data_IF_368081268342
#
_entry.id   IF_368081268342
#
_cell.length_a   1.000
_cell.length_b   1.000
_cell.length_c   1.000
_cell.angle_alpha   90.00
_cell.angle_beta   90.00
_cell.angle_gamma   90.00
#
_symmetry.space_group_name_H-M   'P 1'
#
loop_
_entity.id
_entity.type
_entity.pdbx_description
1 polymer ?
#
# COMPACT_ATOMS: atom_id res chain seq x y z
N UNK A 1 -12.37 -10.54 -14.58
CA UNK A 1 -11.14 -10.79 -15.53
C UNK A 1 -9.69 -10.30 -15.49
N UNK A 2 -10.13 -9.08 -15.96
CA UNK A 2 -8.53 -8.30 -16.05
C UNK A 2 -7.67 -7.80 -14.46
N UNK A 3 -8.70 -7.43 -13.64
CA UNK A 3 -7.93 -7.33 -12.41
C UNK A 3 -7.39 -8.45 -11.48
N UNK A 4 -8.28 -9.71 -11.77
CA UNK A 4 -7.64 -10.90 -11.18
C UNK A 4 -6.31 -11.13 -12.12
N UNK A 5 -6.19 -11.21 -13.45
CA UNK A 5 -5.12 -10.80 -14.17
C UNK A 5 -3.82 -10.43 -13.53
N UNK A 6 -3.86 -8.93 -13.40
CA UNK A 6 -3.12 -8.07 -12.89
C UNK A 6 -2.90 -9.03 -11.36
N UNK A 7 -3.08 -9.10 -10.30
CA UNK A 7 -2.95 -9.77 -9.00
C UNK A 7 -2.05 -11.43 -9.34
N UNK A 8 -2.71 -12.07 -10.13
CA UNK A 8 -2.06 -13.09 -10.35
C UNK A 8 -0.84 -13.18 -11.29
N UNK A 9 -0.77 -12.74 -11.76
CA UNK A 9 0.41 -12.44 -12.86
C UNK A 9 1.47 -11.48 -12.76
N UNK A 10 0.73 -10.41 -12.04
CA UNK A 10 2.17 -9.31 -12.11
C UNK A 10 2.62 -9.22 -10.18
N UNK A 11 1.53 -9.39 -9.38
CA UNK A 11 1.67 -8.78 -7.63
C UNK A 11 2.22 -10.29 -7.40
N UNK A 12 1.35 -11.38 -7.33
CA UNK A 12 1.98 -12.31 -6.51
C UNK A 12 3.35 -12.83 -7.27
N UNK A 13 3.75 -12.87 -8.35
CA UNK A 13 5.02 -13.25 -8.37
C UNK A 13 5.96 -12.02 -8.15
N UNK A 14 5.78 -11.09 -8.14
CA UNK A 14 6.50 -9.69 -7.33
C UNK A 14 6.60 -10.17 -5.89
N UNK A 15 5.36 -10.59 -5.34
CA UNK A 15 5.68 -10.54 -4.14
C UNK A 15 5.97 -11.61 -3.59
N UNK A 16 6.27 -12.38 -4.26
CA UNK A 16 7.54 -14.19 -3.57
C UNK A 16 8.78 -13.70 -4.40
N UNK A 17 8.99 -12.56 -5.32
CA UNK A 17 10.53 -12.24 -5.12
C UNK A 17 11.05 -11.69 -4.58
N UNK A 18 9.95 -10.74 -4.22
CA UNK A 18 10.81 -9.37 -3.31
C UNK A 18 10.37 -9.77 -2.03
N UNK A 19 9.70 -10.69 -1.46
CA UNK A 19 9.16 -10.57 -0.16
C UNK A 19 9.30 -11.96 0.07
N UNK A 20 10.25 -13.03 0.21
CA UNK A 20 9.86 -14.62 0.64
C UNK A 20 9.64 -14.58 2.03
N UNK A 21 8.58 -15.15 1.83
CA UNK A 21 7.24 -15.76 2.86
C UNK A 21 6.39 -15.18 2.94
N UNK A 22 6.33 -13.76 2.51
CA UNK A 22 4.62 -13.05 2.67
C UNK A 22 4.05 -13.94 1.59
N UNK A 23 2.87 -13.99 2.13
CA UNK A 23 1.28 -14.75 0.92
C UNK A 23 1.85 -16.32 0.79
N UNK A 24 2.64 -17.00 1.19
CA UNK A 24 3.32 -18.59 0.77
C UNK A 24 2.94 -18.60 -0.37
N UNK A 25 2.55 -17.77 -1.41
CA UNK A 25 2.72 -18.42 -3.14
C UNK A 25 1.46 -18.25 -3.53
N UNK A 26 0.49 -17.68 -3.34
CA UNK A 26 -1.00 -17.90 -3.41
C UNK A 26 -1.52 -16.24 -2.78
N UNK A 27 -1.26 -15.12 -3.46
CA UNK A 27 -2.39 -14.59 -3.50
C UNK A 27 -3.71 -15.05 -4.25
N UNK A 28 -4.89 -15.18 -3.08
CA UNK A 28 -5.43 -16.13 -3.80
C UNK A 28 -7.65 -15.15 -4.00
N UNK A 29 -6.95 -14.03 -3.41
CA UNK A 29 -8.01 -13.15 -4.02
C UNK A 29 -7.30 -11.29 -3.75
N UNK A 30 -8.34 -10.46 -4.23
CA UNK A 30 -7.74 -9.33 -4.02
C UNK A 30 -9.10 -8.11 -4.31
N UNK A 31 -8.49 -6.63 -3.65
CA UNK A 31 -9.23 -5.70 -3.92
C UNK A 31 -8.62 -4.69 -4.35
N UNK A 32 -9.36 -4.10 -5.40
CA UNK A 32 -8.50 -2.76 -5.91
C UNK A 32 -9.46 -1.63 -5.65
N UNK A 33 -8.90 -0.73 -6.10
CA UNK A 33 -9.97 0.92 -6.15
C UNK A 33 -8.46 2.14 -6.72
N UNK A 34 -9.09 3.12 -6.82
CA UNK A 34 -8.58 3.99 -7.52
C UNK A 34 -8.14 5.50 -6.05
N UNK A 35 -7.26 6.03 -5.96
CA UNK A 35 -7.09 7.55 -5.24
C UNK A 35 -7.01 8.52 -6.28
N UNK A 36 -7.49 8.95 -5.83
CA UNK A 36 -7.63 10.49 -6.44
C UNK A 36 -6.92 11.50 -5.24
N UNK A 37 -5.69 12.12 -5.81
CA UNK A 37 -5.23 12.90 -4.62
C UNK A 37 -4.86 14.33 -5.00
N UNK A 38 -5.51 15.42 -4.53
CA UNK A 38 -5.51 16.94 -5.22
C UNK A 38 -4.84 17.49 -3.71
N UNK A 39 -5.11 18.85 -3.59
CA UNK A 39 -5.20 20.00 -2.65
C UNK A 39 -6.26 20.33 -2.00
N UNK A 40 -6.42 19.72 -0.89
CA UNK A 40 -7.99 19.89 -0.44
C UNK A 40 -7.64 21.04 0.58
N UNK A 41 -8.80 21.79 0.65
CA UNK A 41 -8.78 23.21 1.23
C UNK A 41 -8.26 22.97 2.82
N UNK A 42 -8.83 24.12 3.59
CA UNK A 42 -8.68 23.90 5.50
C UNK A 42 -9.75 22.62 5.76
N UNK A 43 -10.19 21.96 5.29
CA UNK A 43 -10.22 20.30 5.18
C UNK A 43 -9.19 19.62 5.78
N UNK A 44 -9.46 19.63 7.37
CA UNK A 44 -8.20 18.71 8.43
C UNK A 44 -7.65 17.42 6.82
N UNK A 45 -6.23 17.23 6.82
CA UNK A 45 -5.92 16.68 5.79
C UNK A 45 -6.32 15.24 6.41
N UNK A 46 -7.09 14.33 5.51
CA UNK A 46 -6.95 13.41 5.12
C UNK A 46 -5.56 12.64 4.94
N UNK A 47 -4.91 13.24 5.75
CA UNK A 47 -3.23 12.52 5.68
C UNK A 47 -3.54 11.18 6.04
N UNK A 48 -3.52 10.17 4.91
CA UNK A 48 -3.99 8.59 5.52
C UNK A 48 -3.02 8.41 6.53
N UNK A 49 -3.89 8.81 8.07
CA UNK A 49 -2.78 8.48 9.32
C UNK A 49 -1.85 7.16 9.34
N UNK A 50 -0.92 7.71 9.64
CA UNK A 50 0.06 6.66 9.96
C UNK A 50 -0.36 4.89 9.95
N UNK A 51 -0.56 4.23 9.41
CA UNK A 51 -1.60 3.28 9.10
C UNK A 51 -0.65 1.72 8.85
N UNK A 52 -1.13 0.73 8.46
CA UNK A 52 -1.75 -0.66 8.13
C UNK A 52 -2.37 -0.63 6.82
N UNK A 53 -2.07 -1.61 6.12
CA UNK A 53 -3.24 -1.77 5.15
C UNK A 53 -3.22 -3.32 5.33
N UNK A 54 -4.75 -3.64 5.30
CA UNK A 54 -5.54 -4.73 5.66
C UNK A 54 -5.10 -5.52 4.12
N UNK A 55 -4.05 -6.49 4.28
CA UNK A 55 -3.80 -7.36 3.12
C UNK A 55 -1.91 -7.77 2.92
N UNK A 56 -1.82 -8.60 2.26
CA UNK A 56 -0.68 -9.46 2.07
C UNK A 56 0.72 -8.69 1.76
N UNK A 57 0.47 -8.04 0.20
CA UNK A 57 0.93 -7.13 0.16
C UNK A 57 0.01 -6.11 -1.24
N UNK A 58 0.61 -5.02 -1.35
CA UNK A 58 0.13 -4.30 -2.13
C UNK A 58 0.88 -3.60 -3.34
N UNK A 59 0.25 -3.33 -4.62
CA UNK A 59 0.65 -2.73 -5.58
C UNK A 59 0.00 -1.15 -5.64
N UNK A 60 0.47 -0.28 -5.88
CA UNK A 60 0.62 1.44 -5.97
C UNK A 60 0.91 1.70 -7.34
N UNK A 61 0.24 2.10 -8.21
CA UNK A 61 0.62 2.30 -9.94
C UNK A 61 -0.03 3.71 -9.82
N UNK A 62 1.15 4.92 -10.03
CA UNK A 62 0.63 6.24 -10.59
C UNK A 62 0.48 6.28 -12.05
N UNK A 63 -1.23 6.26 -12.14
CA UNK A 63 -1.54 6.53 -13.17
C UNK A 63 -1.21 7.89 -14.52
N UNK A 64 -1.66 8.96 -13.29
CA UNK A 64 -1.59 10.19 -13.97
C UNK A 64 -0.68 10.97 -12.56
N UNK A 65 0.49 11.82 -12.95
CA UNK A 65 0.88 13.06 -12.31
C UNK A 65 1.21 13.85 -12.43
N UNK A 66 0.61 14.90 -12.04
CA UNK A 66 0.52 16.71 -12.61
C UNK A 66 1.04 17.77 -11.87
N UNK A 67 2.31 18.42 -11.86
CA UNK A 67 2.55 19.22 -11.07
C UNK A 67 2.48 18.83 -9.55
N UNK A 68 2.96 17.83 -9.20
CA UNK A 68 2.58 17.15 -7.76
C UNK A 68 4.15 18.48 -7.22
N UNK A 69 3.02 18.60 -6.01
CA UNK A 69 3.68 18.62 -4.71
C UNK A 69 3.36 18.76 -3.41
N UNK A 70 4.24 17.96 -2.68
CA UNK A 70 3.83 16.88 -1.39
C UNK A 70 3.42 15.79 -1.68
N UNK A 71 2.28 14.89 -1.47
CA UNK A 71 1.60 13.56 -1.46
C UNK A 71 3.17 12.51 -1.36
N UNK A 72 4.00 12.31 -1.06
CA UNK A 72 4.79 11.60 -0.89
C UNK A 72 4.88 10.34 -0.26
N UNK A 73 4.75 9.33 -0.24
CA UNK A 73 4.66 8.01 0.86
C UNK A 73 5.53 8.08 1.56
N UNK A 74 5.75 7.76 2.89
CA UNK A 74 6.49 7.11 3.66
C UNK A 74 6.15 6.25 4.79
N UNK A 75 7.76 5.15 4.34
CA UNK A 75 7.44 4.11 5.35
C UNK A 75 8.27 4.27 6.20
N UNK A 76 7.93 3.37 7.60
CA UNK A 76 8.92 3.83 8.86
C UNK A 76 9.00 2.54 9.12
N UNK A 77 10.30 2.15 9.61
CA UNK A 77 10.88 1.15 9.84
C UNK A 77 10.90 1.02 11.40
N UNK A 78 11.26 -0.05 11.77
CA UNK A 78 11.17 -0.66 13.15
C UNK A 78 12.22 -0.39 13.89
N UNK A 79 13.33 0.64 13.33
CA UNK A 79 14.48 1.13 13.94
C UNK A 79 14.20 2.45 13.70
N UNK A 80 13.02 2.99 13.60
CA UNK A 80 12.94 4.24 13.61
C UNK A 80 13.16 5.11 12.31
N UNK A 81 13.70 4.38 11.05
CA UNK A 81 14.17 5.10 10.16
C UNK A 81 12.69 5.27 9.34
N UNK A 82 13.06 6.21 8.57
CA UNK A 82 12.17 7.13 7.65
C UNK A 82 12.47 6.50 6.01
N UNK A 83 11.31 6.03 5.42
CA UNK A 83 11.76 5.66 3.79
C UNK A 83 10.86 6.74 2.86
N UNK A 84 10.90 7.83 2.07
CA UNK A 84 9.95 8.59 1.26
C UNK A 84 10.27 8.09 -0.09
N UNK A 85 9.08 7.81 -0.77
CA UNK A 85 8.76 7.84 -1.90
C UNK A 85 8.00 8.50 -2.43
N UNK A 86 8.42 9.16 -3.78
CA UNK A 86 7.95 9.93 -4.59
C UNK A 86 7.25 9.35 -5.22
N UNK A 87 6.11 10.16 -6.66
CA UNK A 87 5.12 9.81 -7.41
C UNK A 87 5.74 10.18 -8.52
N UNK A 88 5.42 9.40 -10.17
CA UNK A 88 5.77 9.72 -11.30
C UNK A 88 4.73 9.31 -12.43
N UNK A 89 4.31 9.48 -13.37
CA UNK A 89 3.37 9.01 -14.24
C UNK A 89 3.94 7.69 -14.71
N UNK A 90 3.07 7.02 -14.59
CA UNK A 90 3.65 5.23 -14.82
C UNK A 90 4.67 4.35 -14.12
N UNK A 91 5.13 4.92 -12.93
CA UNK A 91 5.63 4.45 -11.67
C UNK A 91 4.75 3.75 -10.71
N UNK A 92 5.39 2.78 -9.65
CA UNK A 92 4.26 2.23 -8.70
C UNK A 92 5.73 1.17 -7.74
N UNK A 93 4.95 1.07 -6.73
CA UNK A 93 5.57 0.50 -5.72
C UNK A 93 5.18 -0.89 -5.31
N UNK A 94 5.47 -1.66 -4.61
CA UNK A 94 5.24 -3.26 -3.94
C UNK A 94 5.49 -3.00 -1.90
N UNK A 95 4.48 -2.97 -1.82
CA UNK A 95 5.12 -2.85 -0.33
C UNK A 95 4.56 -3.84 0.17
N UNK A 96 4.57 -4.77 1.64
CA UNK A 96 3.98 -5.80 2.30
C UNK A 96 3.06 -5.14 3.19
N UNK A 97 2.10 -5.06 3.43
CA UNK A 97 0.58 -4.29 3.86
C UNK A 97 0.80 -4.35 5.52
N UNK A 98 1.50 -5.33 6.41
CA UNK A 98 2.41 -5.19 7.80
C UNK A 98 2.85 -3.78 8.30
N UNK A 99 3.82 -2.96 6.73
CA UNK A 99 4.87 -2.58 6.92
C UNK A 99 3.70 -0.90 7.25
N UNK A 100 4.51 -0.23 8.11
CA UNK A 100 3.66 1.03 8.70
C UNK A 100 3.61 2.47 7.82
N UNK A 101 2.51 2.78 6.84
CA UNK A 101 3.05 3.70 5.92
C UNK A 101 2.14 5.05 6.61
N UNK A 102 2.41 6.13 5.68
CA UNK A 102 1.82 7.07 5.66
C UNK A 102 1.46 8.30 4.45
N UNK A 103 1.01 8.73 4.27
CA UNK A 103 0.89 10.08 3.19
C UNK A 103 1.23 11.26 3.54
N UNK A 104 2.07 12.21 3.15
CA UNK A 104 1.66 13.69 3.35
C UNK A 104 1.02 14.52 2.82
N UNK A 105 0.60 15.09 3.41
CA UNK A 105 -0.56 16.10 2.34
C UNK A 105 -0.43 16.67 0.95
N UNK A 106 -0.95 16.85 0.11
CA UNK A 106 -0.73 17.55 -1.61
C UNK A 106 -1.06 18.54 -1.16
N UNK A 107 0.11 19.32 -1.75
CA UNK A 107 0.18 21.24 -1.47
C UNK A 107 -0.35 21.60 -2.46
N UNK A 108 -0.30 20.98 -3.68
CA UNK A 108 -0.12 21.44 -5.42
C UNK A 108 -0.34 20.36 -5.97
N UNK A 109 -0.80 20.34 -7.33
CA UNK A 109 -0.72 19.56 -8.40
C UNK A 109 -2.01 18.61 -7.88
N UNK A 110 -1.77 17.49 -8.85
CA UNK A 110 -2.67 16.08 -8.52
C UNK A 110 -2.01 14.65 -8.86
N UNK A 111 -2.84 13.57 -8.41
CA UNK A 111 -2.08 12.19 -8.51
C UNK A 111 -2.98 11.37 -8.61
N UNK A 112 -3.14 10.66 -9.72
CA UNK A 112 -4.59 9.31 -9.87
C UNK A 112 -3.55 8.11 -9.45
N UNK A 113 -4.01 7.32 -8.77
CA UNK A 113 -3.21 6.19 -8.48
C UNK A 113 -4.12 4.79 -8.27
N UNK A 114 -4.23 3.88 -9.37
CA UNK A 114 -4.31 2.82 -8.85
C UNK A 114 -4.10 2.01 -7.76
N UNK A 115 -4.54 0.95 -6.61
CA UNK A 115 -4.27 0.30 -5.85
C UNK A 115 -4.29 -0.90 -6.09
N UNK A 116 -3.55 -1.91 -5.33
CA UNK A 116 -4.24 -3.44 -5.91
C UNK A 116 -3.77 -4.44 -4.58
N UNK A 117 -4.43 -4.57 -3.70
CA UNK A 117 -4.06 -5.25 -2.30
C UNK A 117 -3.94 -6.74 -2.98
N UNK A 118 -3.76 -7.58 -2.53
CA UNK A 118 -3.18 -9.27 -2.48
C UNK A 118 -3.77 -9.64 -1.42
N UNK A 119 -4.34 -10.79 -0.82
CA UNK A 119 -4.38 -11.35 0.16
C UNK A 119 -4.58 -12.79 -0.42
N UNK A 120 -3.93 -13.67 0.36
CA UNK A 120 -4.26 -15.11 1.03
C UNK A 120 -4.79 -15.77 1.22
N UNK A 121 -5.22 -17.24 1.28
CA UNK A 121 -6.23 -17.98 2.50
C UNK A 121 -5.69 -17.94 3.80
N UNK A 122 -4.45 -17.60 3.68
CA UNK A 122 -4.06 -17.74 5.46
C UNK A 122 -4.07 -16.80 5.98
N UNK A 123 -4.13 -15.53 5.22
CA UNK A 123 -4.50 -14.25 5.95
C UNK A 123 -5.92 -13.95 6.40
N UNK A 124 -6.86 -14.45 5.31
CA UNK A 124 -8.18 -14.40 5.38
C UNK A 124 -8.69 -15.37 6.76
N UNK A 125 -8.06 -16.35 7.08
CA UNK A 125 -8.63 -17.14 8.12
C UNK A 125 -7.77 -17.01 9.16
N UNK A 126 -7.33 -16.37 9.23
CA UNK A 126 -6.45 -15.37 10.53
C UNK A 126 -7.52 -14.89 11.55
N UNK A 127 -7.73 -15.38 12.92
CA UNK A 127 -9.47 -14.45 13.75
C UNK A 127 -8.24 -12.98 13.82
N UNK A 128 -9.53 -12.52 14.07
CA UNK A 128 -8.97 -10.93 14.32
C UNK A 128 -7.58 -10.15 15.65
N UNK A 129 -7.69 -11.44 15.96
CA UNK A 129 -6.67 -11.42 17.20
C UNK A 129 -5.05 -11.98 16.55
N UNK A 130 -4.85 -13.12 15.79
CA UNK A 130 -4.29 -13.23 14.88
C UNK A 130 -3.45 -12.40 13.94
N UNK A 131 -4.83 -11.59 13.17
CA UNK A 131 -4.20 -10.32 12.08
C UNK A 131 -3.42 -9.57 13.15
N UNK A 132 -4.00 -9.19 14.83
CA UNK A 132 -3.16 -8.28 15.35
C UNK A 132 -1.78 -8.42 15.48
N UNK A 133 -1.63 -9.73 15.98
CA UNK A 133 -0.46 -10.62 16.54
C UNK A 133 0.50 -10.13 15.14
N UNK A 134 -0.01 -10.77 13.87
CA UNK A 134 0.98 -10.60 12.48
C UNK A 134 0.72 -9.65 11.40
N UNK A 135 0.31 -8.42 12.37
CA UNK A 135 -0.08 -7.18 11.32
C UNK A 135 0.64 -5.85 11.87
N UNK A 136 0.07 -6.10 13.24
CA UNK A 136 0.44 -4.76 13.84
C UNK A 136 2.06 -4.76 15.01
N UNK A 137 3.02 -3.73 14.46
CA UNK A 137 4.36 -3.95 14.81
C UNK A 137 4.59 -4.05 16.67
N UNK A 138 5.19 -4.79 17.40
CA UNK A 138 5.07 -4.86 18.42
C UNK A 138 5.15 -3.34 19.47
N UNK A 139 4.94 -2.75 18.45
CA UNK A 139 5.12 -1.20 19.41
C UNK A 139 3.76 -0.15 19.39
N UNK A 140 2.74 -0.97 19.03
CA UNK A 140 1.63 -0.14 19.59
C UNK A 140 1.39 -0.99 20.43
N UNK A 141 1.49 -0.04 21.83
CA UNK A 141 1.17 -0.76 23.51
C UNK A 141 0.81 0.83 24.05
#
# INVERSE_FOLDING_TARGET
>A
WRANALAAHVLAPLSLLLFPGVGQGALDSMHAFTLHRRPEGDRSNATASVHNDVCETSLNFDLRVEDLGGSRVVFYGDDGSERWLGHAAGAGFVNVCRDQHGVEPAVRGSRDTAVLRGFAAAFRRSPGETYRERCLPPSIW
#
